data_IF_359310361346
#
_entry.id   IF_359310361346
#
_cell.length_a   1.000
_cell.length_b   1.000
_cell.length_c   1.000
_cell.angle_alpha   90.00
_cell.angle_beta   90.00
_cell.angle_gamma   90.00
#
_symmetry.space_group_name_H-M   'P 1'
#
loop_
_entity.id
_entity.type
_entity.pdbx_description
1 polymer ?
#
# COMPACT_ATOMS: atom_id res chain seq x y z
N UNK A 1 -0.22 -9.47 14.23
CA UNK A 1 -0.70 -9.24 13.10
C UNK A 1 -1.79 -9.90 12.87
N UNK A 2 -2.47 -11.14 13.31
CA UNK A 2 -3.46 -12.17 12.48
C UNK A 2 -4.55 -10.85 13.04
N UNK A 3 -4.97 -9.99 13.36
CA UNK A 3 -6.73 -9.36 13.51
C UNK A 3 -5.97 -8.67 12.18
N UNK A 4 -4.92 -8.17 11.60
CA UNK A 4 -5.13 -7.65 10.66
C UNK A 4 -5.61 -8.47 9.31
N UNK A 5 -4.78 -9.78 9.71
CA UNK A 5 -5.06 -10.75 8.10
C UNK A 5 -7.08 -10.91 8.11
N UNK A 6 -7.18 -10.99 9.43
CA UNK A 6 -8.55 -11.57 9.49
C UNK A 6 -9.63 -10.48 8.72
N UNK A 7 -9.73 -8.96 9.02
CA UNK A 7 -10.17 -8.29 8.30
C UNK A 7 -9.42 -8.07 6.69
N UNK A 8 -8.68 -8.22 6.59
CA UNK A 8 -8.32 -8.45 5.16
C UNK A 8 -9.31 -9.35 4.45
N UNK A 9 -9.05 -10.57 4.96
CA UNK A 9 -9.82 -11.97 4.67
C UNK A 9 -11.43 -11.80 4.70
N UNK A 10 -12.27 -11.33 5.48
CA UNK A 10 -13.23 -10.54 5.76
C UNK A 10 -13.67 -9.74 4.51
N UNK A 11 -12.86 -8.59 4.27
CA UNK A 11 -13.23 -8.25 3.02
C UNK A 11 -12.59 -8.27 1.78
N UNK A 12 -12.25 -9.43 1.69
CA UNK A 12 -12.10 -9.76 0.37
C UNK A 12 -11.19 -9.38 -0.31
N UNK A 13 -9.56 -8.80 0.41
CA UNK A 13 -8.65 -7.96 0.38
C UNK A 13 -7.48 -8.67 0.51
N UNK A 14 -6.58 -8.72 -0.64
CA UNK A 14 -5.22 -9.12 -1.04
C UNK A 14 -4.08 -8.30 -0.93
N UNK A 15 -3.38 -8.44 -0.21
CA UNK A 15 -1.83 -7.58 -0.28
C UNK A 15 -1.38 -8.05 -1.38
N UNK A 16 -0.77 -7.06 -1.87
CA UNK A 16 -0.07 -6.97 -2.99
C UNK A 16 1.43 -7.46 -3.25
N UNK A 17 2.05 -6.90 -1.95
CA UNK A 17 3.46 -7.63 -1.71
C UNK A 17 3.95 -6.08 -2.52
N UNK A 18 5.27 -6.40 -2.26
CA UNK A 18 6.16 -4.94 -2.78
C UNK A 18 7.47 -5.95 -3.48
N UNK A 19 7.98 -5.53 -4.91
CA UNK A 19 9.05 -5.58 -5.77
C UNK A 19 9.97 -4.69 -5.26
N UNK A 20 11.25 -5.19 -4.61
CA UNK A 20 12.13 -5.24 -3.87
C UNK A 20 12.00 -4.19 -2.38
N UNK A 21 12.47 -3.06 -2.31
CA UNK A 21 11.94 -2.84 -0.97
C UNK A 21 10.87 -2.19 -0.39
N UNK A 22 11.01 -3.22 0.64
CA UNK A 22 9.40 -3.34 1.40
C UNK A 22 9.25 -2.02 2.18
N UNK A 23 10.34 -1.58 2.97
CA UNK A 23 10.29 -0.48 3.84
C UNK A 23 9.92 0.91 3.79
N UNK A 24 8.89 1.26 4.26
CA UNK A 24 7.94 2.30 4.01
C UNK A 24 8.29 3.27 4.82
N UNK A 25 8.68 2.83 5.83
CA UNK A 25 9.32 3.93 6.79
C UNK A 25 10.94 4.31 7.68
N UNK A 26 11.87 4.46 8.03
CA UNK A 26 12.55 4.66 8.25
C UNK A 26 13.01 5.97 9.28
N UNK A 27 14.04 5.57 10.51
CA UNK A 27 14.53 6.83 10.92
C UNK A 27 15.47 6.14 11.74
N UNK A 28 16.70 7.32 11.48
CA UNK A 28 18.07 7.46 12.14
C UNK A 28 17.81 7.67 13.83
N UNK A 29 18.77 6.75 14.67
CA UNK A 29 18.56 7.07 15.79
C UNK A 29 20.64 7.69 16.03
N UNK A 30 20.56 8.89 16.55
CA UNK A 30 21.91 9.11 17.00
C UNK A 30 22.46 7.60 18.03
N UNK A 31 23.40 6.97 17.44
CA UNK A 31 24.29 5.90 18.82
C UNK A 31 23.57 4.66 18.46
N UNK A 32 22.54 4.40 17.93
CA UNK A 32 21.34 2.98 17.87
C UNK A 32 21.80 2.54 16.45
N UNK A 33 21.53 3.95 15.13
CA UNK A 33 22.00 3.43 13.64
C UNK A 33 20.34 3.73 13.22
N UNK A 34 20.10 3.19 12.06
CA UNK A 34 19.19 3.61 11.08
C UNK A 34 17.89 2.37 11.45
N UNK A 35 16.59 2.29 11.59
CA UNK A 35 15.42 1.76 12.32
C UNK A 35 14.96 1.92 11.04
N UNK A 36 14.25 0.57 10.07
CA UNK A 36 13.78 0.38 8.96
C UNK A 36 12.64 -0.58 9.48
N UNK A 37 11.44 0.26 8.87
CA UNK A 37 10.10 -0.70 9.00
C UNK A 37 8.98 -0.77 7.98
N UNK A 38 8.38 -1.60 7.60
CA UNK A 38 7.12 -1.90 6.81
C UNK A 38 5.83 -1.63 7.36
N UNK A 39 5.57 -0.38 7.73
CA UNK A 39 4.48 0.31 8.43
C UNK A 39 3.33 0.36 6.88
N UNK A 40 3.44 0.80 5.66
CA UNK A 40 2.30 0.73 4.71
C UNK A 40 2.15 -0.57 4.17
N UNK A 41 0.83 -0.81 3.76
CA UNK A 41 0.73 -2.19 2.89
C UNK A 41 -0.36 -1.65 1.56
N UNK A 42 0.23 -2.42 0.06
CA UNK A 42 -1.10 -1.91 -0.88
C UNK A 42 -1.91 -3.41 -1.12
N UNK A 43 -3.73 -3.12 -0.68
CA UNK A 43 -4.34 -3.93 -0.81
C UNK A 43 -5.44 -3.76 -1.68
N UNK A 44 -5.66 -4.87 -2.45
CA UNK A 44 -6.15 -4.89 -3.75
C UNK A 44 -7.72 -6.18 -3.50
N UNK A 45 -8.85 -5.55 -4.28
CA UNK A 45 -9.84 -6.91 -4.87
C UNK A 45 -8.87 -7.96 -5.59
N UNK A 46 -9.44 -8.82 -5.55
CA UNK A 46 -8.91 -10.21 -6.31
C UNK A 46 -9.47 -9.94 -8.13
N UNK A 47 -10.19 -9.17 -8.13
CA UNK A 47 -10.53 -9.11 -9.64
C UNK A 47 -9.41 -7.41 -10.50
N UNK A 48 -8.92 -7.40 -9.62
CA UNK A 48 -7.51 -6.59 -9.77
C UNK A 48 -6.72 -7.01 -10.64
N UNK A 49 -6.18 -8.41 -10.11
CA UNK A 49 -5.43 -9.29 -10.52
C UNK A 49 -5.63 -9.83 -11.60
N UNK A 50 -7.07 -10.53 -11.69
CA UNK A 50 -7.39 -10.69 -13.33
C UNK A 50 -7.31 -9.35 -14.40
N UNK A 51 -7.35 -8.00 -14.37
CA UNK A 51 -7.22 -6.96 -14.93
C UNK A 51 -5.26 -6.68 -15.23
N UNK A 52 -5.03 -6.57 -14.19
CA UNK A 52 -3.21 -6.42 -13.79
C UNK A 52 -2.50 -7.66 -13.20
N UNK A 53 -2.28 -8.46 -14.30
CA UNK A 53 -1.63 -9.81 -13.34
C UNK A 53 -0.26 -9.36 -13.12
N UNK A 54 0.30 -8.46 -13.93
CA UNK A 54 2.06 -8.40 -13.50
C UNK A 54 2.21 -7.03 -12.57
N UNK A 55 0.82 -6.44 -11.58
CA UNK A 55 1.06 -5.13 -11.32
C UNK A 55 2.58 -5.39 -10.61
N UNK A 56 3.42 -4.26 -9.78
CA UNK A 56 4.50 -4.32 -9.00
C UNK A 56 3.94 -3.18 -8.41
N UNK A 57 4.09 -3.39 -7.10
CA UNK A 57 4.24 -2.02 -5.83
C UNK A 57 5.57 -2.12 -5.75
N UNK A 58 5.90 -0.44 -5.68
CA UNK A 58 7.75 -0.52 -5.19
C UNK A 58 7.27 0.59 -4.23
N UNK A 59 8.68 0.85 -3.29
CA UNK A 59 8.66 1.92 -2.14
C UNK A 59 9.32 3.00 -3.15
N UNK A 60 9.98 4.11 -3.12
CA UNK A 60 10.16 5.48 -3.75
C UNK A 60 11.37 5.88 -2.12
N UNK A 61 12.73 6.09 -2.42
CA UNK A 61 13.13 7.07 -2.00
C UNK A 61 13.11 8.37 -1.57
N UNK A 62 12.49 8.74 -0.18
CA UNK A 62 11.86 10.33 -0.25
C UNK A 62 13.53 10.49 1.14
N UNK A 63 14.28 11.99 1.33
CA UNK A 63 15.65 12.52 2.05
C UNK A 63 14.57 12.96 2.95
N UNK A 64 13.16 13.75 2.54
CA UNK A 64 12.59 15.09 3.45
C UNK A 64 11.74 14.21 4.30
N UNK A 65 11.36 12.86 4.37
CA UNK A 65 10.56 12.43 5.66
C UNK A 65 10.94 10.82 6.19
N UNK A 66 10.78 10.60 7.05
CA UNK A 66 10.62 9.32 7.30
C UNK A 66 9.78 8.34 6.93
N UNK A 67 8.52 8.88 6.38
CA UNK A 67 8.02 7.76 5.32
C UNK A 67 8.77 7.56 3.81
N UNK A 68 8.51 6.47 2.95
CA UNK A 68 8.81 6.40 1.68
C UNK A 68 7.47 5.81 1.25
N UNK A 69 7.08 6.86 0.16
CA UNK A 69 6.21 7.16 -0.75
C UNK A 69 6.03 5.48 -1.66
N UNK A 70 4.95 4.82 -1.54
CA UNK A 70 4.72 4.02 -2.40
C UNK A 70 3.94 4.36 -4.40
N UNK A 71 4.43 3.38 -4.77
CA UNK A 71 4.02 3.33 -6.52
C UNK A 71 3.38 2.18 -6.52
N UNK A 72 2.51 2.41 -7.35
CA UNK A 72 1.44 1.15 -7.95
C UNK A 72 1.43 1.20 -9.34
N UNK A 73 2.34 0.17 -10.19
CA UNK A 73 2.30 0.38 -11.47
C UNK A 73 1.32 -1.06 -11.83
N UNK A 74 0.54 -0.79 -12.47
CA UNK A 74 -0.51 -1.71 -12.81
C UNK A 74 0.20 -2.37 -14.29
N UNK A 75 0.29 -3.76 -14.61
CA UNK A 75 0.42 -3.96 -16.27
C UNK A 75 -0.17 -5.13 -16.48
N UNK A 76 -0.18 -5.40 -17.48
CA UNK A 76 -1.09 -6.97 -17.85
C UNK A 76 -1.94 -6.06 -18.84
N UNK A 77 -2.74 -6.20 -19.99
CA UNK A 77 -3.74 -6.33 -20.54
C UNK A 77 -4.10 -7.96 -20.94
N UNK A 78 -5.24 -8.48 -20.76
CA UNK A 78 -5.60 -9.59 -21.04
C UNK A 78 -6.97 -9.66 -21.58
N UNK A 79 -7.07 -8.70 -22.59
CA UNK A 79 -8.02 -8.39 -23.57
C UNK A 79 -8.66 -7.13 -23.00
N UNK A 80 -9.19 -6.33 -24.30
CA UNK A 80 -10.59 -5.63 -24.37
C UNK A 80 -11.41 -6.18 -23.76
N UNK A 81 -12.27 -5.22 -22.42
CA UNK A 81 -13.49 -5.58 -21.67
C UNK A 81 -14.32 -5.13 -23.34
N UNK A 82 -15.18 -6.80 -23.25
CA UNK A 82 -16.34 -6.55 -23.85
C UNK A 82 -17.40 -6.40 -22.57
N UNK A 83 -17.97 -5.39 -23.29
CA UNK A 83 -18.95 -4.49 -22.11
C UNK A 83 -20.16 -5.79 -21.57
N UNK A 84 -19.84 -6.41 -21.13
CA UNK A 84 -20.12 -7.89 -20.23
C UNK A 84 -21.17 -6.79 -18.80
N UNK A 85 -21.81 -5.91 -19.29
CA UNK A 85 -22.88 -5.01 -18.13
C UNK A 85 -22.50 -5.26 -16.52
N UNK A 86 -21.52 -4.72 -16.30
CA UNK A 86 -20.73 -5.16 -15.10
C UNK A 86 -20.92 -3.08 -14.88
N UNK A 87 -22.43 -2.55 -14.30
CA UNK A 87 -22.99 -1.74 -13.58
C UNK A 87 -21.38 -0.99 -13.24
N UNK A 88 -20.94 0.03 -13.08
CA UNK A 88 -19.96 1.20 -12.85
C UNK A 88 -19.74 1.29 -11.27
N UNK A 89 -20.84 0.80 -10.42
CA UNK A 89 -20.59 1.28 -9.28
C UNK A 89 -19.59 0.76 -8.07
N UNK A 90 -18.61 -0.14 -8.80
CA UNK A 90 -18.30 -0.56 -7.49
C UNK A 90 -16.15 -0.21 -8.33
N UNK A 91 -16.43 0.88 -8.63
CA UNK A 91 -15.02 1.39 -9.47
C UNK A 91 -13.77 0.59 -8.32
N UNK A 92 -12.77 0.33 -9.99
CA UNK A 92 -11.60 -0.30 -8.90
C UNK A 92 -10.90 0.33 -7.75
N UNK A 93 -10.83 -0.30 -6.27
CA UNK A 93 -10.35 0.36 -5.33
C UNK A 93 -8.92 -0.39 -5.02
N UNK A 94 -7.91 0.19 -4.84
CA UNK A 94 -6.94 0.34 -4.16
C UNK A 94 -6.54 0.67 -3.26
N UNK A 95 -6.81 0.26 -2.15
CA UNK A 95 -6.59 1.03 -0.53
C UNK A 95 -4.99 0.82 -0.18
N UNK A 96 -4.40 1.93 -0.45
CA UNK A 96 -3.20 2.03 0.81
C UNK A 96 -2.99 1.84 2.33
N UNK A 97 -3.12 0.79 3.15
CA UNK A 97 -3.10 0.87 4.72
C UNK A 97 -2.28 1.51 4.92
N UNK A 98 -2.29 2.57 6.00
CA UNK A 98 -0.72 3.06 6.82
C UNK A 98 -0.92 2.41 8.20
N UNK A 99 -0.29 1.30 8.51
CA UNK A 99 -0.30 0.82 10.48
C UNK A 99 0.51 2.43 10.89
N UNK A 100 0.20 2.90 11.48
CA UNK A 100 0.42 4.01 12.19
C UNK A 100 0.68 3.14 13.77
N UNK A 101 2.10 3.05 14.42
CA UNK A 101 2.02 2.65 15.71
C UNK A 101 1.70 4.08 16.77
N UNK A 102 0.52 3.43 17.62
CA UNK A 102 0.70 4.66 18.52
C UNK A 102 0.66 4.13 20.14
N UNK A 103 2.37 3.78 20.31
CA UNK A 103 2.62 3.83 21.81
C UNK A 103 3.85 4.76 21.97
N UNK A 104 3.39 5.95 23.41
CA UNK A 104 4.23 6.59 24.01
C UNK A 104 4.07 8.15 23.89
N UNK A 105 3.29 9.09 23.86
CA UNK A 105 3.99 10.55 23.93
C UNK A 105 4.12 11.71 23.07
N UNK A 106 3.16 11.99 23.00
CA UNK A 106 2.58 13.33 21.85
C UNK A 106 3.78 14.25 21.16
N UNK A 107 3.31 14.02 19.73
CA UNK A 107 3.87 15.09 19.18
C UNK A 107 3.05 14.88 17.71
N UNK A 108 1.54 15.76 17.58
CA UNK A 108 1.06 15.83 16.42
C UNK A 108 2.19 16.89 15.30
N UNK A 109 2.58 15.62 14.26
CA UNK A 109 2.93 16.27 13.03
C UNK A 109 2.50 15.90 11.82
N UNK A 110 2.40 16.82 11.15
CA UNK A 110 1.41 17.25 9.77
C UNK A 110 1.04 15.96 9.15
N UNK A 111 0.02 15.43 8.89
CA UNK A 111 -0.26 14.63 7.73
C UNK A 111 -0.96 15.21 6.65
N UNK A 112 0.01 14.98 5.76
CA UNK A 112 0.58 15.14 4.68
C UNK A 112 -1.14 14.55 3.83
N UNK A 113 -1.86 14.81 2.70
CA UNK A 113 -2.64 13.76 2.21
C UNK A 113 -2.28 13.58 1.13
N UNK A 114 -1.34 12.59 0.68
CA UNK A 114 -0.90 11.81 -0.63
C UNK A 114 -2.21 11.15 -1.44
N UNK A 115 -2.64 11.91 -2.39
CA UNK A 115 -3.24 11.03 -3.07
C UNK A 115 -2.79 10.28 -4.31
N UNK A 116 -3.94 9.34 -3.76
CA UNK A 116 -3.55 8.00 -4.68
C UNK A 116 -4.17 8.64 -6.39
N UNK A 117 -2.80 8.77 -7.45
CA UNK A 117 -3.22 9.00 -8.66
C UNK A 117 -3.42 7.52 -9.09
#
# INVERSE_FOLDING_TARGET
>A
MEKFQEVLDECGLFDLGFSGNKFTWSKSYPNVGIVWECLDRVVSLAEWFKLFPITKVQTLTCVSSDHHPIIILPKGFCGRPKDHGVSSNYGWRIVVVTIQWRGLGYRTRRSFPWIVL
#
